data_IF_689576091634
#
_entry.id   IF_689576091634
#
_cell.length_a   1.000
_cell.length_b   1.000
_cell.length_c   1.000
_cell.angle_alpha   90.00
_cell.angle_beta   90.00
_cell.angle_gamma   90.00
#
_symmetry.space_group_name_H-M   'P 1'
#
loop_
_entity.id
_entity.type
_entity.pdbx_description
1 polymer ?
#
# COMPACT_ATOMS: atom_id res chain seq x y z
N UNK A 1 50.24 21.51 11.45
CA UNK A 1 51.23 20.82 10.73
C UNK A 1 51.47 19.22 10.74
N UNK A 2 50.83 18.52 9.90
CA UNK A 2 51.54 17.75 8.95
C UNK A 2 52.88 17.09 10.01
N UNK A 3 52.75 15.39 9.78
CA UNK A 3 52.85 14.37 8.56
C UNK A 3 52.78 12.96 9.28
N UNK A 4 52.71 11.84 8.65
CA UNK A 4 52.71 11.57 7.02
C UNK A 4 51.79 10.18 7.09
N UNK A 5 51.24 9.84 6.09
CA UNK A 5 51.74 8.72 4.86
C UNK A 5 51.66 7.53 5.35
N UNK A 6 51.35 6.46 4.76
CA UNK A 6 51.89 5.02 4.07
C UNK A 6 50.57 4.20 4.01
N UNK A 7 50.50 3.23 2.94
CA UNK A 7 51.07 3.07 1.78
C UNK A 7 50.02 1.97 0.77
N UNK A 8 50.33 1.86 -0.51
CA UNK A 8 49.05 1.16 -1.04
C UNK A 8 48.68 -0.39 -0.97
N UNK A 9 47.76 -0.16 -1.29
CA UNK A 9 46.82 -1.79 -1.79
C UNK A 9 46.12 -1.26 -3.31
N UNK A 10 46.42 -2.45 -4.27
CA UNK A 10 46.22 -2.16 -5.80
C UNK A 10 44.53 -2.87 -6.22
N UNK A 11 43.86 -2.52 -5.84
CA UNK A 11 42.11 -2.75 -6.08
C UNK A 11 42.48 -3.35 -7.65
N UNK A 12 42.66 -4.27 -7.85
CA UNK A 12 42.45 -4.90 -9.42
C UNK A 12 40.85 -4.26 -10.32
N UNK A 13 41.07 -3.93 -11.18
CA UNK A 13 39.97 -3.11 -11.29
C UNK A 13 39.69 -4.17 -13.03
N UNK A 14 39.46 -5.29 -12.61
CA UNK A 14 38.78 -6.12 -13.90
C UNK A 14 37.76 -5.62 -14.98
N UNK A 15 38.35 -5.01 -16.25
CA UNK A 15 37.72 -4.88 -17.08
C UNK A 15 37.22 -5.96 -18.00
N UNK A 16 35.76 -6.58 -17.55
CA UNK A 16 35.43 -7.49 -18.23
C UNK A 16 34.72 -7.14 -19.08
N UNK A 17 34.86 -6.75 -20.42
CA UNK A 17 34.47 -6.68 -21.71
C UNK A 17 34.01 -7.89 -22.33
N UNK A 18 32.57 -8.06 -21.88
CA UNK A 18 31.98 -9.18 -22.86
C UNK A 18 31.81 -8.67 -23.75
N UNK A 19 32.00 -9.18 -25.17
CA UNK A 19 31.19 -9.08 -26.37
C UNK A 19 30.09 -9.88 -26.64
N UNK A 20 28.95 -9.98 -25.89
CA UNK A 20 27.99 -11.02 -26.25
C UNK A 20 27.40 -11.46 -27.97
N UNK A 21 28.45 -11.92 -28.46
CA UNK A 21 27.77 -12.50 -29.92
C UNK A 21 26.12 -13.22 -30.05
N UNK A 22 25.17 -12.14 -30.64
CA UNK A 22 24.29 -12.69 -30.82
C UNK A 22 24.06 -13.35 -31.75
N UNK A 23 23.52 -14.62 -31.94
CA UNK A 23 23.38 -15.54 -33.78
C UNK A 23 21.69 -14.97 -33.28
N UNK A 24 21.34 -14.13 -34.20
CA UNK A 24 19.80 -14.80 -34.79
C UNK A 24 19.16 -15.79 -35.70
N UNK A 25 18.54 -16.18 -35.25
CA UNK A 25 17.82 -17.64 -36.50
C UNK A 25 16.41 -16.59 -35.80
N UNK A 26 15.71 -16.86 -36.92
CA UNK A 26 14.87 -16.68 -37.03
C UNK A 26 13.27 -16.65 -36.49
N UNK A 27 13.33 -16.36 -35.26
CA UNK A 27 12.08 -16.03 -33.64
C UNK A 27 11.89 -14.13 -33.59
N UNK A 28 10.28 -13.66 -33.86
CA UNK A 28 10.18 -12.60 -34.03
C UNK A 28 10.18 -12.69 -32.09
N UNK A 29 11.27 -11.59 -32.09
CA UNK A 29 11.80 -10.84 -30.71
C UNK A 29 9.91 -9.90 -30.23
N UNK A 30 9.33 -10.74 -29.60
CA UNK A 30 8.25 -10.34 -28.71
C UNK A 30 8.31 -9.35 -27.99
N UNK A 31 8.74 -7.89 -28.15
CA UNK A 31 9.01 -7.20 -27.12
C UNK A 31 8.36 -6.90 -26.23
N UNK A 32 8.09 -7.56 -24.98
CA UNK A 32 7.25 -6.97 -23.87
C UNK A 32 7.71 -5.97 -23.02
N UNK A 33 7.46 -4.49 -24.46
CA UNK A 33 7.71 -2.94 -24.30
C UNK A 33 6.18 -3.36 -23.06
N UNK A 34 6.50 -3.58 -21.70
CA UNK A 34 5.24 -3.07 -21.02
C UNK A 34 5.54 -1.86 -20.76
N UNK A 35 3.89 -0.95 -21.05
CA UNK A 35 4.23 0.24 -21.40
C UNK A 35 4.75 1.23 -19.75
N UNK A 36 5.70 2.35 -20.16
CA UNK A 36 5.84 3.00 -18.79
C UNK A 36 4.81 3.48 -17.53
N UNK A 37 4.32 3.07 -16.80
CA UNK A 37 3.12 3.53 -15.95
C UNK A 37 3.68 5.46 -15.54
N UNK A 38 2.20 5.68 -15.86
CA UNK A 38 2.66 6.94 -15.76
C UNK A 38 1.05 8.08 -15.58
N UNK A 39 1.30 7.79 -13.95
CA UNK A 39 -0.32 8.41 -13.52
C UNK A 39 -0.55 9.46 -13.33
N UNK A 40 -1.53 10.12 -14.06
CA UNK A 40 -2.33 11.43 -13.62
C UNK A 40 -2.46 11.24 -12.49
N UNK A 41 -2.42 12.79 -11.25
CA UNK A 41 -3.04 12.55 -10.44
C UNK A 41 -4.43 13.19 -10.04
N UNK A 42 -5.43 12.44 -10.07
CA UNK A 42 -7.04 12.83 -10.04
C UNK A 42 -7.48 13.91 -9.12
N UNK A 43 -7.18 13.12 -7.65
CA UNK A 43 -7.84 13.40 -6.34
C UNK A 43 -6.52 13.90 -5.32
N UNK A 44 -6.84 14.80 -4.39
CA UNK A 44 -5.84 14.75 -3.29
C UNK A 44 -6.25 13.10 -1.76
N UNK A 45 -5.21 13.08 -1.65
CA UNK A 45 -5.80 11.91 -0.29
C UNK A 45 -6.62 12.28 0.83
N UNK A 46 -7.23 11.37 1.05
CA UNK A 46 -7.98 11.97 2.34
C UNK A 46 -7.46 11.04 3.38
N UNK A 47 -8.41 12.21 4.65
CA UNK A 47 -7.91 12.08 5.60
C UNK A 47 -8.89 10.89 6.42
N UNK A 48 -7.98 9.78 6.63
CA UNK A 48 -8.02 8.50 7.46
C UNK A 48 -8.80 8.71 8.93
N UNK A 49 -9.97 7.92 9.00
CA UNK A 49 -10.00 7.99 10.36
C UNK A 49 -9.33 6.99 10.98
N UNK A 50 -8.68 7.54 11.99
CA UNK A 50 -7.67 7.40 13.26
C UNK A 50 -7.95 6.77 14.46
N UNK A 51 -9.53 6.66 15.05
CA UNK A 51 -10.52 6.94 16.23
C UNK A 51 -11.35 6.62 15.88
N UNK A 52 -12.33 5.65 15.23
CA UNK A 52 -13.63 5.79 14.98
C UNK A 52 -14.31 5.38 16.95
N UNK A 53 -15.32 6.16 16.57
CA UNK A 53 -16.03 6.06 17.93
C UNK A 53 -17.07 4.96 17.60
N UNK A 54 -16.83 3.72 18.26
CA UNK A 54 -17.79 2.44 18.74
C UNK A 54 -18.65 2.53 19.62
N UNK A 55 -19.64 2.30 18.99
CA UNK A 55 -20.94 1.72 19.71
C UNK A 55 -21.74 0.37 19.84
N UNK A 56 -22.54 -0.12 21.03
CA UNK A 56 -22.93 -0.88 21.46
C UNK A 56 -23.96 -1.50 19.72
N UNK A 57 -24.70 -2.29 19.53
CA UNK A 57 -25.38 -2.29 18.16
C UNK A 57 -26.64 -2.03 18.64
N UNK A 58 -27.31 -2.16 19.75
CA UNK A 58 -28.64 -1.49 20.22
C UNK A 58 -28.49 -0.15 20.56
N UNK A 59 -27.44 0.83 20.27
CA UNK A 59 -27.19 2.52 20.07
C UNK A 59 -26.76 2.71 18.77
N UNK A 60 -26.65 1.41 17.69
CA UNK A 60 -26.57 2.25 16.39
C UNK A 60 -27.74 2.75 15.96
N UNK A 61 -28.88 2.61 16.09
CA UNK A 61 -29.97 2.95 15.14
C UNK A 61 -30.01 4.63 15.29
N UNK A 62 -29.01 5.09 16.48
CA UNK A 62 -28.85 6.63 16.09
C UNK A 62 -27.84 7.35 15.49
N UNK A 63 -27.28 6.51 14.39
CA UNK A 63 -26.13 6.49 14.07
C UNK A 63 -25.99 6.14 12.25
N UNK A 64 -26.98 4.89 12.40
CA UNK A 64 -26.51 4.05 11.28
C UNK A 64 -28.20 3.87 10.77
N UNK A 65 -28.40 4.07 9.54
CA UNK A 65 -29.85 3.35 8.92
C UNK A 65 -30.53 1.81 8.94
N UNK A 66 -31.75 1.53 9.32
CA UNK A 66 -31.92 0.19 9.31
C UNK A 66 -31.76 -0.56 7.98
N UNK A 67 -31.48 -0.05 7.01
CA UNK A 67 -30.98 -0.85 5.88
C UNK A 67 -30.08 0.01 5.26
N UNK A 68 -28.85 0.15 6.04
CA UNK A 68 -27.38 0.66 5.49
C UNK A 68 -26.58 -0.30 5.26
N UNK A 69 -25.72 -0.37 4.36
CA UNK A 69 -25.14 -1.25 4.18
C UNK A 69 -23.84 -1.18 5.38
N UNK A 70 -23.44 -2.32 5.75
CA UNK A 70 -21.87 -2.90 6.52
C UNK A 70 -21.06 -3.61 6.07
N UNK A 71 -19.63 -3.51 6.60
CA UNK A 71 -18.66 -4.24 6.25
C UNK A 71 -18.65 -4.70 7.64
N UNK A 72 -19.00 -5.83 7.53
CA UNK A 72 -18.77 -6.68 8.92
C UNK A 72 -17.52 -7.83 8.66
N UNK A 73 -16.83 -7.78 10.04
CA UNK A 73 -15.79 -8.51 10.77
C UNK A 73 -15.58 -8.89 11.89
N UNK A 74 -15.26 -10.65 12.05
CA UNK A 74 -14.91 -10.91 13.38
C UNK A 74 -13.66 -11.67 13.59
N UNK A 75 -13.04 -11.10 14.71
CA UNK A 75 -11.58 -11.32 14.78
C UNK A 75 -11.64 -11.97 16.20
N UNK A 76 -10.61 -12.75 16.61
CA UNK A 76 -10.81 -13.67 18.05
C UNK A 76 -12.35 -13.76 18.62
N UNK A 77 -13.13 -14.15 17.99
CA UNK A 77 -14.91 -14.15 18.47
C UNK A 77 -15.75 -12.88 18.67
N UNK A 78 -14.75 -11.82 18.16
CA UNK A 78 -15.33 -9.92 18.61
C UNK A 78 -15.83 -9.78 16.86
N UNK A 79 -16.76 -9.53 17.57
CA UNK A 79 -17.15 -8.88 16.09
C UNK A 79 -17.21 -7.13 16.14
N UNK A 80 -17.03 -6.74 14.88
CA UNK A 80 -17.29 -5.29 14.37
C UNK A 80 -17.77 -5.22 13.02
N UNK A 81 -18.65 -4.05 12.69
CA UNK A 81 -19.32 -3.06 11.46
C UNK A 81 -18.82 -1.97 11.34
N UNK A 82 -18.93 -1.67 9.86
CA UNK A 82 -18.38 -0.41 9.57
C UNK A 82 -19.44 -0.05 8.34
N UNK A 83 -20.10 0.98 8.67
CA UNK A 83 -21.45 1.13 8.20
C UNK A 83 -20.77 2.13 6.73
N UNK A 84 -21.28 2.11 4.97
CA UNK A 84 -20.67 2.15 4.20
C UNK A 84 -20.74 3.43 3.99
N UNK A 85 -21.71 4.27 4.22
CA UNK A 85 -21.73 5.89 4.20
C UNK A 85 -20.71 6.25 4.49
N UNK A 86 -19.94 6.04 5.77
CA UNK A 86 -18.81 6.63 6.71
C UNK A 86 -17.71 6.33 6.14
N UNK A 87 -17.91 5.44 4.73
CA UNK A 87 -16.73 5.16 3.75
C UNK A 87 -16.96 6.13 2.68
N UNK A 88 -17.93 6.91 2.25
CA UNK A 88 -18.27 7.12 1.07
C UNK A 88 -18.47 8.48 0.98
N UNK A 89 -19.16 9.53 2.12
CA UNK A 89 -19.13 10.77 1.82
C UNK A 89 -18.98 11.60 3.38
N UNK A 90 -18.68 12.60 3.77
CA UNK A 90 -18.33 13.16 1.97
C UNK A 90 -16.54 13.01 1.58
N UNK A 91 -15.42 12.36 2.34
CA UNK A 91 -14.18 12.27 1.93
C UNK A 91 -13.49 11.10 2.61
N UNK A 92 -13.93 10.48 2.81
CA UNK A 92 -13.13 9.00 3.50
C UNK A 92 -12.94 7.88 2.94
N UNK A 93 -11.84 7.14 2.58
CA UNK A 93 -11.86 5.82 1.97
C UNK A 93 -11.14 4.95 3.04
N UNK A 94 -11.21 5.24 4.30
CA UNK A 94 -10.38 3.94 5.11
C UNK A 94 -10.66 4.81 6.49
N UNK A 95 -11.18 3.30 7.42
CA UNK A 95 -11.13 3.54 9.03
C UNK A 95 -9.92 2.62 9.51
N UNK A 96 -9.26 3.27 10.30
CA UNK A 96 -7.91 1.91 11.27
C UNK A 96 -8.58 1.98 12.53
N UNK A 97 -8.51 0.86 12.79
CA UNK A 97 -8.95 0.16 14.03
C UNK A 97 -8.41 -0.83 14.22
N UNK A 98 -8.36 -0.82 15.74
CA UNK A 98 -8.20 -1.86 16.50
C UNK A 98 -8.93 -2.96 17.14
N UNK A 99 -9.23 -4.17 16.95
CA UNK A 99 -9.86 -5.35 17.13
C UNK A 99 -9.22 -6.19 17.99
N UNK A 100 -9.33 -6.30 19.52
CA UNK A 100 -9.32 -7.44 19.99
C UNK A 100 -7.21 -7.34 20.22
N UNK A 101 -6.51 -6.59 20.01
CA UNK A 101 -5.39 -5.91 19.58
C UNK A 101 -4.70 -6.08 18.58
N UNK A 102 -5.25 -6.76 17.68
CA UNK A 102 -5.26 -6.49 15.49
C UNK A 102 -5.24 -5.28 15.25
N UNK A 103 -4.72 -4.89 14.44
CA UNK A 103 -4.58 -3.88 13.84
C UNK A 103 -5.22 -4.44 12.39
N UNK A 104 -6.12 -3.10 11.80
CA UNK A 104 -7.21 -3.61 10.80
C UNK A 104 -6.81 -2.03 10.24
N UNK A 105 -7.54 -2.11 8.93
CA UNK A 105 -8.14 -1.07 8.31
C UNK A 105 -9.05 -1.73 7.10
N UNK A 106 -10.30 -1.10 7.70
CA UNK A 106 -11.84 -0.94 6.67
C UNK A 106 -11.82 -0.26 5.72
N UNK A 107 -12.09 -0.63 4.04
CA UNK A 107 -12.19 0.17 3.26
C UNK A 107 -13.27 -0.52 2.20
N UNK A 108 -13.76 0.41 1.19
CA UNK A 108 -14.63 0.74 0.12
C UNK A 108 -14.29 0.75 -0.81
#
# INVERSE_FOLDING_TARGET
>A
MMKSDFSGSLFLRVKTTLTGLAVFWGGIALSWAGGEFRPTKVANAFPAIMNPVIVPADEAEKFVEADELVLGVVIGGLPRAYPVNMLTNPTREIINDRLGGVALAATW
#
